data_IF_559841358098
#
_entry.id   IF_559841358098
#
_cell.length_a   1.000
_cell.length_b   1.000
_cell.length_c   1.000
_cell.angle_alpha   90.00
_cell.angle_beta   90.00
_cell.angle_gamma   90.00
#
_symmetry.space_group_name_H-M   'P 1'
#
loop_
_entity.id
_entity.type
_entity.pdbx_description
1 polymer ?
#
# COMPACT_ATOMS: atom_id res chain seq x y z
N UNK A 1 3.60 -5.10 0.42
CA UNK A 1 4.79 -3.75 -0.18
C UNK A 1 5.08 -2.93 0.75
N UNK A 2 6.12 -2.89 1.38
CA UNK A 2 6.55 -1.82 2.35
C UNK A 2 6.94 0.17 1.67
N UNK A 3 7.21 0.73 2.80
CA UNK A 3 7.37 1.90 2.51
C UNK A 3 6.64 2.81 1.43
N UNK A 4 5.28 2.71 1.70
CA UNK A 4 4.16 3.05 1.07
C UNK A 4 2.94 3.94 1.99
N UNK A 5 3.04 5.36 1.89
CA UNK A 5 2.59 6.22 3.11
C UNK A 5 1.36 6.71 2.19
N UNK A 6 0.54 7.55 2.70
CA UNK A 6 -0.86 8.19 2.30
C UNK A 6 -0.67 9.53 2.54
N UNK A 7 -1.00 9.91 0.99
CA UNK A 7 -2.09 9.25 -0.16
C UNK A 7 -0.79 8.79 -1.54
N UNK A 8 0.22 8.16 -0.97
CA UNK A 8 1.21 7.54 -2.46
C UNK A 8 1.97 9.02 -2.62
N UNK A 9 2.92 9.69 -1.43
CA UNK A 9 3.81 10.65 -1.17
C UNK A 9 4.63 10.16 -0.05
N UNK A 10 5.89 10.46 -0.65
CA UNK A 10 6.80 10.24 0.98
C UNK A 10 6.98 11.80 1.68
N UNK A 11 7.74 11.14 2.70
CA UNK A 11 7.27 12.25 3.51
C UNK A 11 8.34 13.50 3.19
N UNK A 12 8.35 14.61 3.73
CA UNK A 12 9.17 15.54 2.89
C UNK A 12 10.37 15.42 3.15
N UNK A 13 11.35 14.84 4.75
CA UNK A 13 12.16 14.75 5.08
C UNK A 13 12.94 13.71 3.76
N UNK A 14 12.43 12.48 4.02
CA UNK A 14 13.12 11.80 2.84
C UNK A 14 13.15 12.32 1.23
N UNK A 15 12.22 12.92 0.77
CA UNK A 15 12.48 13.58 -0.21
C UNK A 15 13.58 14.76 0.07
N UNK A 16 14.08 15.16 0.46
CA UNK A 16 15.17 16.07 1.10
C UNK A 16 16.05 15.41 1.69
N UNK A 17 16.35 14.03 1.67
CA UNK A 17 17.45 13.11 1.75
C UNK A 17 17.18 12.30 0.79
N UNK A 18 17.22 12.84 -0.44
CA UNK A 18 17.27 12.35 -1.37
C UNK A 18 16.67 10.70 -1.98
N UNK A 19 15.92 10.26 -0.84
CA UNK A 19 14.80 8.87 -0.60
C UNK A 19 13.87 9.06 -1.88
N UNK A 20 14.40 8.81 -3.15
CA UNK A 20 13.11 8.38 -4.45
C UNK A 20 13.30 7.52 -4.89
N UNK A 21 12.78 6.04 -4.11
CA UNK A 21 12.53 4.97 -4.55
C UNK A 21 11.56 4.62 -5.61
N UNK A 22 10.48 5.32 -5.84
CA UNK A 22 10.06 5.33 -6.82
C UNK A 22 8.74 4.82 -7.11
N UNK A 23 8.37 3.36 -5.62
CA UNK A 23 7.87 2.79 -5.86
C UNK A 23 6.41 2.72 -5.28
N UNK A 24 6.26 4.13 -4.29
CA UNK A 24 4.74 4.64 -4.12
C UNK A 24 4.15 5.24 -5.23
N UNK A 25 4.61 6.13 -6.67
CA UNK A 25 3.97 6.75 -7.60
C UNK A 25 3.39 5.50 -8.26
N UNK A 26 4.46 4.54 -8.74
CA UNK A 26 4.24 3.32 -9.41
C UNK A 26 3.01 2.10 -9.08
N UNK A 27 3.09 2.15 -7.84
CA UNK A 27 1.74 2.05 -6.82
C UNK A 27 0.61 2.40 -7.13
N UNK A 28 0.45 4.06 -7.24
CA UNK A 28 -0.56 4.74 -7.34
C UNK A 28 -1.01 4.67 -8.87
N UNK A 29 0.08 4.28 -9.60
CA UNK A 29 -0.20 4.49 -11.10
C UNK A 29 -0.92 2.82 -11.47
N UNK A 30 -0.55 1.88 -10.76
CA UNK A 30 -0.80 0.28 -10.93
C UNK A 30 -2.26 0.63 -10.02
N UNK A 31 -2.67 1.22 -9.23
CA UNK A 31 -4.17 0.85 -8.73
C UNK A 31 -5.08 1.63 -9.47
N UNK A 32 -4.52 2.74 -9.97
CA UNK A 32 -5.24 3.90 -10.64
C UNK A 32 -6.59 3.63 -11.15
N UNK A 33 -6.01 2.63 -12.35
CA UNK A 33 -6.85 1.83 -13.23
C UNK A 33 -7.08 0.32 -13.57
N UNK A 34 -6.70 0.16 -12.04
CA UNK A 34 -5.86 -1.90 -12.01
C UNK A 34 -7.62 -2.03 -10.78
N UNK A 35 -8.56 -2.36 -11.44
CA UNK A 35 -9.77 -3.13 -10.75
C UNK A 35 -9.75 -4.37 -10.12
N UNK A 36 -8.19 -5.17 -11.03
CA UNK A 36 -8.46 -6.53 -10.50
C UNK A 36 -7.36 -6.67 -9.18
N UNK A 37 -6.83 -5.54 -8.55
CA UNK A 37 -6.70 -5.49 -7.23
C UNK A 37 -7.32 -4.59 -5.99
N UNK A 38 -7.23 -5.40 -5.18
CA UNK A 38 -8.03 -4.82 -3.81
C UNK A 38 -7.11 -4.56 -2.95
N UNK A 39 -7.02 -2.77 -2.11
CA UNK A 39 -6.25 -2.71 -0.97
C UNK A 39 -7.04 -3.16 0.09
N UNK A 40 -6.90 -4.08 0.57
CA UNK A 40 -6.81 -5.19 2.17
C UNK A 40 -6.54 -4.30 3.16
N UNK A 41 -5.16 -3.82 2.85
CA UNK A 41 -4.59 -3.41 4.44
C UNK A 41 -3.87 -2.01 3.99
N UNK A 42 -3.79 -1.28 4.30
CA UNK A 42 -3.36 0.14 4.25
C UNK A 42 -3.11 1.49 5.52
N UNK A 43 -2.06 0.95 6.11
CA UNK A 43 -1.25 1.61 7.58
C UNK A 43 -1.69 2.63 7.68
N UNK A 44 -0.91 3.52 6.86
CA UNK A 44 -0.87 4.67 6.80
C UNK A 44 -2.04 5.32 6.95
N UNK A 45 -2.91 5.39 5.46
CA UNK A 45 -4.56 5.38 5.52
C UNK A 45 -4.86 5.16 6.65
N UNK A 46 -5.28 3.93 7.44
CA UNK A 46 -5.90 3.85 8.70
C UNK A 46 -5.58 4.59 9.65
N UNK A 47 -4.11 4.56 9.86
CA UNK A 47 -3.96 5.99 10.73
C UNK A 47 -3.62 7.01 10.68
N UNK A 48 -4.05 7.79 9.54
CA UNK A 48 -4.31 9.01 9.28
C UNK A 48 -6.13 9.80 9.48
N UNK A 49 -6.73 8.45 9.49
CA UNK A 49 -8.61 8.62 9.35
C UNK A 49 -9.23 7.87 10.19
N UNK A 50 -8.67 6.73 10.79
CA UNK A 50 -8.83 5.83 11.95
C UNK A 50 -8.00 6.20 12.91
N UNK A 51 -7.09 6.61 13.95
CA UNK A 51 -6.37 6.76 14.52
C UNK A 51 -6.43 5.78 16.00
N UNK A 52 -7.92 6.33 16.24
CA UNK A 52 -8.86 6.30 17.26
C UNK A 52 -9.27 4.64 17.94
N UNK A 53 -9.29 4.05 16.59
CA UNK A 53 -9.93 2.81 16.28
C UNK A 53 -8.79 1.78 15.73
N UNK A 54 -7.88 2.07 15.44
CA UNK A 54 -6.23 1.59 15.31
C UNK A 54 -5.48 1.36 17.09
N UNK A 55 -5.55 2.36 17.67
CA UNK A 55 -5.14 2.80 18.81
C UNK A 55 -5.79 1.41 19.85
N UNK A 56 -7.06 1.69 19.73
CA UNK A 56 -7.88 0.58 20.87
C UNK A 56 -7.78 -0.61 19.91
N UNK A 57 -7.87 -0.99 19.28
CA UNK A 57 -7.79 -2.34 18.63
C UNK A 57 -6.15 -3.07 18.34
N UNK A 58 -5.01 -1.95 18.44
CA UNK A 58 -3.16 -2.77 18.60
C UNK A 58 -2.89 -1.04 19.03
N UNK A 59 -2.86 -0.91 20.12
CA UNK A 59 -2.11 -0.24 20.89
C UNK A 59 -1.04 0.07 20.50
N UNK A 60 0.34 -0.69 19.99
CA UNK A 60 1.59 -0.77 19.55
C UNK A 60 1.53 0.23 18.22
N UNK A 61 0.94 0.13 17.35
CA UNK A 61 0.98 0.88 16.38
C UNK A 61 1.17 2.43 16.58
N UNK A 62 0.25 2.62 17.62
CA UNK A 62 0.77 4.12 17.83
C UNK A 62 2.17 4.74 18.30
N UNK A 63 2.85 3.70 18.83
CA UNK A 63 4.46 3.80 18.80
C UNK A 63 5.16 3.95 17.30
N UNK A 64 4.88 3.56 16.43
CA UNK A 64 4.81 3.62 14.95
C UNK A 64 3.81 2.74 14.13
N UNK A 65 3.22 4.17 13.25
CA UNK A 65 2.59 3.95 12.29
C UNK A 65 2.88 2.79 10.98
N UNK A 66 3.87 2.96 10.84
CA UNK A 66 4.80 2.48 9.87
C UNK A 66 4.20 3.14 8.12
N UNK A 67 4.60 2.10 7.48
CA UNK A 67 4.23 2.50 6.03
C UNK A 67 4.29 0.93 5.47
N UNK A 68 2.68 0.60 5.55
CA UNK A 68 2.82 -0.79 4.09
C UNK A 68 1.26 -0.62 4.15
N UNK A 69 1.16 -1.41 2.87
CA UNK A 69 0.01 -2.12 2.38
C UNK A 69 -0.33 -3.49 1.91
N UNK A 70 -1.16 -4.23 1.82
CA UNK A 70 -1.31 -4.87 1.60
C UNK A 70 -2.30 -5.17 0.41
N UNK A 71 -1.88 -5.65 -0.63
CA UNK A 71 -2.87 -6.10 -1.67
C UNK A 71 -3.67 -7.61 -2.10
N UNK A 72 -5.05 -7.97 -2.69
CA UNK A 72 -5.39 -8.90 -2.76
C UNK A 72 -5.69 -8.96 -4.22
N UNK A 73 -5.78 -9.88 -5.18
CA UNK A 73 -6.24 -9.84 -6.11
C UNK A 73 -8.10 -9.86 -5.88
N UNK A 74 -8.67 -9.16 -6.77
CA UNK A 74 -10.01 -9.73 -6.89
C UNK A 74 -10.70 -11.39 -7.01
N UNK A 75 -11.57 -11.38 -6.15
CA UNK A 75 -12.36 -12.94 -6.74
C UNK A 75 -11.98 -13.36 -8.03
N UNK A 76 -11.95 -14.31 -8.50
CA UNK A 76 -12.32 -14.36 -9.98
C UNK A 76 -11.16 -14.31 -10.82
N UNK A 77 -10.42 -13.74 -10.08
CA UNK A 77 -8.91 -13.48 -11.20
C UNK A 77 -8.06 -14.68 -10.67
N UNK A 78 -8.09 -15.41 -11.85
CA UNK A 78 -7.14 -16.77 -11.95
C UNK A 78 -6.05 -15.98 -12.51
N UNK A 79 -5.01 -16.30 -11.77
CA UNK A 79 -3.83 -15.55 -12.42
C UNK A 79 -3.36 -16.88 -13.26
N UNK A 80 -2.93 -16.80 -14.90
CA UNK A 80 -2.88 -17.68 -15.77
C UNK A 80 -1.46 -18.31 -15.07
N UNK A 81 -1.23 -19.52 -14.77
CA UNK A 81 0.12 -20.44 -14.36
C UNK A 81 1.06 -19.68 -15.49
N UNK A 82 2.41 -19.13 -14.47
CA UNK A 82 3.75 -18.62 -15.50
C UNK A 82 4.13 -20.37 -16.75
N UNK A 83 3.53 -19.98 -17.61
CA UNK A 83 4.60 -20.79 -17.85
C UNK A 83 3.31 -21.54 -19.89
N UNK A 84 1.72 -20.92 -19.64
CA UNK A 84 1.31 -21.24 -20.83
C UNK A 84 1.32 -20.19 -21.66
N UNK A 85 1.82 -19.95 -22.72
CA UNK A 85 2.15 -18.99 -23.82
C UNK A 85 0.82 -19.67 -24.49
N UNK A 86 -0.49 -18.79 -24.45
CA UNK A 86 -1.59 -19.23 -25.69
C UNK A 86 -1.02 -19.23 -27.13
N UNK A 87 -1.41 -20.25 -27.76
CA UNK A 87 -0.91 -19.67 -29.18
C UNK A 87 -1.37 -18.64 -30.05
#
# INVERSE_FOLDING_TARGET
MHDVFFPFEYPLDWVTEGRAWQEVYLLRAFLACNSRFEVRWFRQYLWARHRELLTAGIPDMARNPGGNIWLRTTPGYAAAAPGTRRP
#
